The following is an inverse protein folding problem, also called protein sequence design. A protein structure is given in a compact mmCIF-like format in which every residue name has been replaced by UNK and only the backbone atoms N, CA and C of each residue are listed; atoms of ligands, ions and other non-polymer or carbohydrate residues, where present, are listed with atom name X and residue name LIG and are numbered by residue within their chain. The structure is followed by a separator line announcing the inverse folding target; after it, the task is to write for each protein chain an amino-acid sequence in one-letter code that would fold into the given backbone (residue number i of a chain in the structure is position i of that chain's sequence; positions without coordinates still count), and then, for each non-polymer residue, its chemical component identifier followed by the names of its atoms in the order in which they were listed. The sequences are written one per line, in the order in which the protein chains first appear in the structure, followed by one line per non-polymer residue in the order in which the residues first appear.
data_IF_620182385807
#
_entry.id   IF_620182385807
#
_cell.length_a   1.000
_cell.length_b   1.000
_cell.length_c   1.000
_cell.angle_alpha   90.00
_cell.angle_beta   90.00
_cell.angle_gamma   90.00
#
_symmetry.space_group_name_H-M   'P 1'
#
loop_
_entity.id
_entity.type
_entity.pdbx_description
1 polymer ?
#
# COMPACT_ATOMS: atom_id res chain seq x y z
N UNK A 1 3.17 -19.16 -16.80
CA UNK A 1 4.05 -17.71 -16.23
C UNK A 1 3.88 -17.82 -15.14
N UNK A 2 5.14 -16.83 -14.08
CA UNK A 2 5.19 -16.78 -12.80
C UNK A 2 4.94 -14.73 -13.03
N UNK A 3 3.98 -14.81 -12.23
CA UNK A 3 3.76 -12.95 -12.10
C UNK A 3 4.85 -12.29 -11.18
N UNK A 4 5.09 -11.26 -12.22
CA UNK A 4 5.72 -10.28 -11.69
C UNK A 4 5.90 -9.24 -11.21
N UNK A 5 6.44 -9.37 -9.78
CA UNK A 5 5.88 -8.02 -8.70
C UNK A 5 7.18 -7.04 -8.90
N UNK A 6 6.85 -5.96 -8.31
CA UNK A 6 7.29 -5.01 -8.27
C UNK A 6 6.91 -4.11 -6.69
N UNK A 7 8.06 -4.32 -5.63
CA UNK A 7 7.60 -4.04 -4.36
C UNK A 7 8.18 -2.31 -4.09
N UNK A 8 7.13 -0.98 -4.90
CA UNK A 8 7.85 -0.06 -4.32
C UNK A 8 7.66 0.66 -3.18
N UNK A 9 8.50 0.76 -2.50
CA UNK A 9 8.76 2.09 -0.88
C UNK A 9 9.70 3.22 -1.08
N UNK A 10 8.86 4.33 -0.15
CA UNK A 10 9.53 5.65 -0.43
C UNK A 10 10.88 5.58 0.52
N UNK A 11 10.90 4.62 1.02
CA UNK A 11 12.13 4.17 1.81
C UNK A 11 12.61 5.64 2.88
N UNK A 12 12.33 6.66 3.22
CA UNK A 12 13.07 7.74 3.63
C UNK A 12 12.67 7.49 5.64
N UNK A 13 11.80 6.65 5.79
CA UNK A 13 11.63 6.71 7.72
C UNK A 13 12.58 5.33 8.18
N UNK A 14 13.05 4.24 7.20
CA UNK A 14 13.97 3.32 7.53
C UNK A 14 15.55 3.84 7.55
N UNK A 15 15.21 4.96 6.60
CA UNK A 15 17.34 5.74 6.05
C UNK A 15 17.13 6.88 7.61
N UNK A 16 16.21 7.11 8.31
CA UNK A 16 15.87 8.47 9.00
C UNK A 16 15.82 8.23 10.41
N UNK A 17 14.67 7.34 10.99
CA UNK A 17 14.67 6.74 12.23
C UNK A 17 14.87 5.64 12.54
N UNK A 18 15.56 5.61 13.17
CA UNK A 18 16.72 4.51 13.96
C UNK A 18 15.60 2.95 14.92
N UNK A 19 14.55 3.85 15.09
CA UNK A 19 13.38 2.70 15.88
C UNK A 19 12.29 1.66 14.14
N UNK A 20 12.72 2.92 13.73
CA UNK A 20 11.66 2.06 12.41
C UNK A 20 13.15 1.10 11.73
N UNK A 21 14.40 1.13 11.36
CA UNK A 21 15.52 1.40 10.79
C UNK A 21 15.37 -0.60 11.41
N UNK A 22 15.58 -0.51 13.36
CA UNK A 22 15.31 -2.16 14.18
C UNK A 22 13.97 -2.65 13.75
N UNK A 23 13.05 -2.25 13.10
CA UNK A 23 12.11 -3.48 12.98
C UNK A 23 12.54 -3.16 11.28
N UNK A 24 12.75 -2.57 10.40
CA UNK A 24 12.94 -2.52 8.90
C UNK A 24 14.00 -2.40 8.25
N UNK A 25 15.33 -3.58 9.01
CA UNK A 25 16.55 -3.33 8.56
C UNK A 25 17.09 -3.13 7.28
N UNK A 26 16.51 -4.07 6.27
CA UNK A 26 15.96 -3.66 4.92
C UNK A 26 14.85 -2.98 4.15
N UNK A 27 14.18 -2.47 4.97
CA UNK A 27 13.57 -1.26 4.25
C UNK A 27 11.87 -1.89 4.49
N UNK A 28 10.67 -1.65 4.53
CA UNK A 28 9.43 -2.35 4.42
C UNK A 28 9.48 -3.39 3.01
N UNK A 29 10.20 -2.48 1.75
CA UNK A 29 9.96 -3.68 0.69
C UNK A 29 10.85 -4.57 0.72
N UNK A 30 12.15 -4.72 1.87
CA UNK A 30 12.66 -6.35 2.04
C UNK A 30 11.72 -7.32 2.55
N UNK A 31 11.41 -6.92 3.56
CA UNK A 31 9.66 -7.84 4.55
C UNK A 31 8.82 -7.96 3.50
N UNK A 32 8.14 -6.94 2.81
CA UNK A 32 7.40 -7.65 1.55
C UNK A 32 8.17 -9.22 0.33
N UNK A 33 8.97 -8.39 -0.03
CA UNK A 33 9.89 -8.61 -1.05
C UNK A 33 10.63 -10.58 -0.57
N UNK A 34 10.56 -10.75 0.56
CA UNK A 34 11.32 -11.49 0.94
C UNK A 34 9.87 -12.73 1.37
N UNK A 35 9.17 -12.51 1.49
CA UNK A 35 7.60 -13.15 1.62
C UNK A 35 7.10 -13.67 0.87
N UNK A 36 7.09 -12.63 -0.37
CA UNK A 36 6.20 -12.96 -1.88
C UNK A 36 7.48 -13.82 -2.55
N UNK A 37 8.72 -14.05 -2.62
CA UNK A 37 9.59 -14.65 -3.61
C UNK A 37 9.42 -16.08 -3.40
N UNK A 38 8.88 -16.88 -2.94
CA UNK A 38 8.66 -18.17 -2.89
C UNK A 38 7.58 -18.81 -3.68
N UNK A 39 6.84 -17.32 -4.30
CA UNK A 39 5.71 -17.78 -5.64
C UNK A 39 5.63 -16.82 -6.52
N UNK A 40 6.41 -15.77 -6.56
CA UNK A 40 6.58 -14.49 -7.63
C UNK A 40 7.85 -14.08 -7.68
N UNK A 41 7.89 -13.89 -9.27
CA UNK A 41 8.98 -13.20 -9.44
C UNK A 41 9.26 -11.66 -9.03
N UNK A 42 9.81 -11.22 -7.70
CA UNK A 42 9.46 -9.81 -7.16
C UNK A 42 11.22 -9.25 -7.36
N UNK A 43 11.09 -7.72 -7.24
CA UNK A 43 11.88 -6.62 -7.49
C UNK A 43 11.61 -5.37 -6.34
N UNK A 44 12.35 -5.13 -6.15
CA UNK A 44 11.95 -3.55 -5.45
C UNK A 44 12.58 -2.67 -6.08
N UNK A 45 11.85 -1.39 -5.54
CA UNK A 45 12.19 -0.09 -6.10
C UNK A 45 12.11 1.10 -5.47
N UNK A 46 12.91 1.96 -5.18
CA UNK A 46 12.56 2.73 -3.84
C UNK A 46 12.70 4.59 -4.92
N UNK A 47 12.45 5.31 -3.63
CA UNK A 47 11.86 6.74 -4.23
C UNK A 47 13.66 7.67 -4.74
N UNK A 48 14.67 6.86 -4.20
CA UNK A 48 16.18 7.50 -4.04
C UNK A 48 16.89 6.89 -5.55
N UNK A 49 16.40 6.05 -6.11
CA UNK A 49 16.54 5.49 -7.08
C UNK A 49 16.70 6.60 -8.83
N UNK A 50 17.04 6.26 -9.29
CA UNK A 50 17.39 6.74 -10.81
C UNK A 50 15.87 6.67 -11.36
N UNK A 51 14.97 7.34 -11.86
CA UNK A 51 13.19 7.40 -12.25
C UNK A 51 12.73 6.49 -10.85
N UNK A 52 12.89 6.81 -10.06
CA UNK A 52 12.28 6.38 -8.62
C UNK A 52 12.57 4.97 -8.74
N UNK A 53 13.24 4.28 -9.21
CA UNK A 53 13.48 2.63 -9.79
C UNK A 53 12.55 2.32 -10.95
N UNK A 54 11.41 2.88 -11.60
CA UNK A 54 9.95 2.97 -12.66
C UNK A 54 10.60 3.34 -13.21
N UNK A 55 11.62 2.26 -14.31
CA UNK A 55 12.24 3.07 -15.42
C UNK A 55 10.87 2.20 -16.67
N UNK A 56 11.25 2.81 -17.87
CA UNK A 56 9.66 2.18 -18.46
C UNK A 56 9.86 0.79 -18.76
N UNK A 57 11.14 0.17 -19.05
CA UNK A 57 11.52 -1.48 -18.70
C UNK A 57 11.07 -1.66 -17.82
N UNK A 58 11.01 -1.55 -16.07
CA UNK A 58 10.62 -1.90 -15.09
C UNK A 58 9.01 -2.45 -14.98
N UNK A 59 8.34 -1.12 -15.61
CA UNK A 59 7.15 -0.94 -15.46
C UNK A 59 6.35 -1.70 -16.16
N UNK A 60 6.45 -1.59 -17.57
CA UNK A 60 6.57 -3.23 -18.77
C UNK A 60 6.58 -4.40 -18.33
N UNK A 61 7.74 -4.49 -17.54
CA UNK A 61 8.04 -6.18 -16.70
C UNK A 61 7.39 -6.51 -15.39
N UNK A 62 6.34 -5.26 -15.28
CA UNK A 62 5.34 -5.47 -13.63
C UNK A 62 4.24 -5.96 -14.24
N UNK A 63 3.95 -7.26 -13.28
CA UNK A 63 2.36 -7.83 -13.47
C UNK A 63 1.71 -6.82 -12.68
N UNK A 64 2.17 -6.78 -11.56
CA UNK A 64 1.58 -5.87 -10.13
C UNK A 64 2.32 -5.23 -9.47
N UNK A 65 2.07 -3.78 -8.87
CA UNK A 65 2.98 -2.74 -8.44
C UNK A 65 2.28 -3.11 -7.10
N UNK A 66 2.96 -3.05 -6.38
CA UNK A 66 2.58 -2.83 -4.99
C UNK A 66 3.51 -1.48 -4.36
N UNK A 67 2.72 -0.33 -3.96
CA UNK A 67 2.94 0.56 -3.47
C UNK A 67 2.49 1.18 -1.91
N UNK A 68 3.85 1.87 -1.21
CA UNK A 68 4.27 2.24 0.11
C UNK A 68 4.75 3.64 -0.11
N UNK A 69 4.28 4.50 0.64
CA UNK A 69 4.76 5.82 0.54
C UNK A 69 4.01 6.84 1.67
N UNK A 70 4.82 7.71 2.38
CA UNK A 70 4.26 9.08 3.54
C UNK A 70 4.69 10.49 3.52
N UNK A 71 5.91 10.46 3.43
CA UNK A 71 6.11 11.73 3.64
C UNK A 71 7.09 12.88 2.49
N UNK A 72 7.14 12.18 1.40
CA UNK A 72 7.73 12.39 0.12
C UNK A 72 6.90 12.51 -1.26
N UNK A 73 5.50 12.10 -0.68
CA UNK A 73 4.67 11.70 -2.11
C UNK A 73 4.80 13.25 -3.15
N UNK A 74 5.31 13.96 -2.70
CA UNK A 74 5.35 15.26 -3.66
C UNK A 74 6.48 15.16 -4.48
N UNK A 75 7.39 14.14 -3.94
CA UNK A 75 9.13 13.99 -4.67
C UNK A 75 9.02 12.68 -5.55
N UNK A 76 7.88 12.53 -6.22
CA UNK A 76 7.93 10.92 -7.03
C UNK A 76 7.22 12.25 -8.15
N UNK A 77 8.31 11.93 -9.44
CA UNK A 77 8.26 12.97 -10.53
C UNK A 77 7.04 12.66 -11.11
N UNK A 78 6.14 13.64 -12.03
CA UNK A 78 4.60 13.65 -12.24
C UNK A 78 5.07 12.62 -13.52
N UNK A 79 6.15 12.40 -14.50
CA UNK A 79 6.01 11.89 -15.43
C UNK A 79 6.24 9.98 -15.57
N UNK A 80 6.79 9.91 -13.78
CA UNK A 80 6.74 8.49 -13.19
C UNK A 80 5.06 8.12 -13.06
N UNK A 81 4.80 8.91 -12.48
CA UNK A 81 3.32 9.02 -11.96
C UNK A 81 2.40 8.44 -13.31
N UNK A 82 2.39 9.64 -14.40
CA UNK A 82 1.83 8.97 -15.65
C UNK A 82 2.03 7.15 -16.09
N UNK A 83 3.15 7.22 -16.30
CA UNK A 83 4.12 6.01 -16.54
C UNK A 83 3.21 5.06 -15.66
N UNK A 84 3.38 5.45 -14.56
CA UNK A 84 2.48 4.19 -13.79
C UNK A 84 0.88 3.86 -13.54
N UNK A 85 0.29 5.15 -13.62
CA UNK A 85 -1.19 5.10 -14.26
C UNK A 85 -1.55 4.75 -15.86
N UNK A 86 -0.65 5.27 -16.33
CA UNK A 86 -0.80 4.52 -17.93
C UNK A 86 -1.23 2.63 -17.99
N UNK A 87 0.16 2.61 -17.05
CA UNK A 87 0.17 1.13 -16.98
C UNK A 87 -0.63 0.35 -15.94
N UNK A 88 -1.49 0.64 -15.12
CA UNK A 88 -2.65 0.40 -14.41
C UNK A 88 -3.94 0.49 -15.47
N UNK A 89 -4.06 1.62 -16.25
CA UNK A 89 -5.33 1.72 -16.97
C UNK A 89 -5.01 0.72 -18.24
N UNK A 90 -3.46 -0.07 -18.69
CA UNK A 90 -3.42 -0.63 -19.72
C UNK A 90 -3.59 -2.24 -18.81
N UNK A 91 -3.52 -2.54 -17.69
CA UNK A 91 -4.02 -3.69 -17.08
C UNK A 91 -3.12 -4.66 -15.61
N UNK A 92 -1.71 -3.40 -16.07
CA UNK A 92 -1.05 -3.68 -14.08
C UNK A 92 -1.87 -4.11 -13.21
N UNK A 93 -1.94 -4.53 -12.61
CA UNK A 93 -2.28 -4.34 -10.97
C UNK A 93 -1.92 -3.44 -10.12
N UNK A 94 -2.68 -3.23 -8.92
CA UNK A 94 -1.56 -2.04 -8.48
C UNK A 94 -2.63 -2.31 -6.98
N UNK A 95 -1.74 -2.37 -6.05
CA UNK A 95 -1.83 -2.77 -4.36
C UNK A 95 -1.33 -1.41 -3.40
N UNK A 96 -2.12 -0.71 -2.91
CA UNK A 96 -1.70 0.86 -2.43
C UNK A 96 -1.90 0.34 -0.64
N UNK A 97 -0.73 0.92 -0.37
CA UNK A 97 -0.65 0.28 1.06
C UNK A 97 -0.42 1.60 2.04
N UNK A 98 -1.60 1.22 3.23
CA UNK A 98 -1.66 2.18 4.52
C UNK A 98 -1.45 3.45 3.80
N UNK A 99 -0.64 4.69 4.08
CA UNK A 99 -0.24 5.67 4.15
C UNK A 99 -0.23 6.13 2.08
N UNK A 100 0.22 5.14 1.69
CA UNK A 100 0.11 5.36 0.17
C UNK A 100 -1.60 5.88 -0.13
N UNK A 101 -2.30 5.59 0.26
CA UNK A 101 -3.53 6.40 0.37
C UNK A 101 -3.54 7.85 -0.44
N UNK A 102 -2.25 8.81 -0.21
CA UNK A 102 -1.79 10.00 -0.56
C UNK A 102 -1.27 9.84 -1.58
N UNK A 103 -0.83 9.12 -1.90
CA UNK A 103 0.10 8.91 -3.21
C UNK A 103 -0.08 9.50 -4.50
N UNK A 104 1.14 9.95 -4.97
CA UNK A 104 0.14 10.77 -6.48
C UNK A 104 -0.44 9.74 -7.30
N UNK A 105 0.21 8.50 -7.77
CA UNK A 105 -0.97 7.52 -8.52
C UNK A 105 -2.08 7.20 -7.95
N UNK A 106 -2.09 6.64 -6.59
CA UNK A 106 -3.65 6.57 -6.03
C UNK A 106 -4.34 7.86 -6.27
N UNK A 107 -4.15 9.06 -5.90
CA UNK A 107 -5.27 9.96 -6.23
C UNK A 107 -5.18 10.26 -7.27
N UNK A 108 -4.17 9.77 -8.43
CA UNK A 108 -4.79 10.20 -9.94
C UNK A 108 -5.62 9.09 -10.34
N UNK A 109 -5.69 8.15 -10.24
CA UNK A 109 -6.13 7.30 -10.41
C UNK A 109 -8.33 7.35 -9.97
N UNK A 110 -8.17 7.64 -8.79
CA UNK A 110 -9.48 7.58 -8.25
C UNK A 110 -10.22 8.74 -8.35
N UNK A 111 -9.65 10.30 -8.61
CA UNK A 111 -9.96 11.71 -8.92
C UNK A 111 -10.68 12.29 -7.74
N UNK A 112 -10.09 11.84 -6.66
CA UNK A 112 -10.76 12.61 -5.23
C UNK A 112 -9.69 12.74 -4.30
N UNK A 113 -9.69 13.75 -3.08
CA UNK A 113 -8.44 13.94 -2.18
C UNK A 113 -7.56 12.89 -1.52
N UNK A 114 -8.79 11.40 -1.43
CA UNK A 114 -7.85 10.57 -0.76
C UNK A 114 -7.69 11.01 0.56
N UNK A 115 -8.18 11.53 1.45
CA UNK A 115 -7.76 12.30 2.61
C UNK A 115 -9.09 11.35 3.34
N UNK A 116 -8.72 11.27 4.95
CA UNK A 116 -8.98 10.32 5.81
C UNK A 116 -8.56 11.46 7.27
N UNK A 117 -9.40 10.84 8.19
CA UNK A 117 -8.98 11.04 9.51
C UNK A 117 -8.38 9.97 10.20
N UNK A 118 -7.33 10.37 10.90
CA UNK A 118 -6.24 9.50 11.58
C UNK A 118 -6.21 10.39 13.05
N UNK A 119 -5.25 9.14 13.82
CA UNK A 119 -4.73 9.34 15.05
C UNK A 119 -3.25 8.37 15.16
N UNK A 120 -2.36 8.44 15.60
CA UNK A 120 -1.56 7.86 16.01
C UNK A 120 -1.49 7.27 17.53
N UNK A 121 -1.76 6.37 18.10
CA UNK A 121 -2.08 6.30 19.56
C UNK A 121 -2.16 4.45 20.07
N UNK A 122 -0.60 4.09 19.50
CA UNK A 122 -0.61 2.76 19.65
C UNK A 122 -2.00 1.88 20.10
N UNK A 123 -3.00 1.79 19.19
CA UNK A 123 -4.20 0.99 19.48
C UNK A 123 -4.45 0.03 18.49
N UNK A 124 -5.37 -0.80 19.31
CA UNK A 124 -5.50 -2.33 18.62
C UNK A 124 -6.63 -2.30 17.39
N UNK A 125 -6.19 -2.61 16.01
CA UNK A 125 -7.20 -2.40 14.78
C UNK A 125 -7.37 -4.01 14.89
N UNK A 126 -8.76 -3.96 14.80
CA UNK A 126 -9.54 -5.59 14.40
C UNK A 126 -10.34 -5.33 12.51
N UNK A 127 -9.41 -5.76 12.41
CA UNK A 127 -10.37 -6.12 10.67
C UNK A 127 -11.21 -7.16 10.09
N UNK A 128 -12.11 -7.03 10.10
CA UNK A 128 -13.38 -8.08 9.91
C UNK A 128 -13.68 -8.06 8.70
N UNK A 129 -13.67 -9.23 8.18
CA UNK A 129 -14.11 -9.58 6.71
C UNK A 129 -15.19 -9.75 6.22
N UNK A 130 -15.56 -8.74 5.38
CA UNK A 130 -16.90 -8.53 4.80
C UNK A 130 -17.42 -9.20 3.58
N UNK A 131 -16.09 -9.76 2.38
CA UNK A 131 -16.24 -10.28 2.12
C UNK A 131 -15.93 -11.65 1.56
N UNK A 132 -16.60 -12.44 2.29
CA UNK A 132 -15.70 -14.15 3.13
C UNK A 132 -15.43 -15.27 1.56
N UNK A 133 -16.09 -14.22 0.63
CA UNK A 133 -16.10 -15.23 -0.45
C UNK A 133 -14.93 -14.94 -1.76
N UNK A 134 -14.25 -14.03 -1.30
CA UNK A 134 -13.38 -13.34 -2.30
C UNK A 134 -12.13 -13.87 -1.58
N UNK A 135 -11.07 -14.02 -3.03
CA UNK A 135 -9.72 -14.90 -3.07
C UNK A 135 -8.87 -14.01 -2.44
N UNK A 136 -8.98 -12.92 -1.83
CA UNK A 136 -8.07 -11.41 -0.78
C UNK A 136 -7.94 -12.25 0.32
N UNK A 137 -9.17 -12.98 1.00
CA UNK A 137 -9.09 -13.55 2.35
C UNK A 137 -9.06 -14.76 2.03
N UNK A 138 -8.68 -15.87 1.03
CA UNK A 138 -8.57 -17.42 1.05
C UNK A 138 -7.57 -17.90 2.29
N UNK A 139 -7.56 -18.64 3.09
CA UNK A 139 -7.62 -19.16 4.56
C UNK A 139 -7.51 -17.99 5.50
N UNK A 140 -8.17 -16.34 5.28
CA UNK A 140 -8.37 -15.64 6.48
C UNK A 140 -9.97 -16.19 7.24
N UNK A 141 -9.91 -16.02 8.62
CA UNK A 141 -11.01 -16.53 9.12
C UNK A 141 -12.42 -15.53 9.34
N UNK A 142 -12.84 -15.27 10.04
CA UNK A 142 -13.54 -13.98 10.13
C UNK A 142 -13.38 -12.62 10.00
N UNK A 143 -11.77 -12.67 10.59
CA UNK A 143 -10.86 -11.51 10.72
C UNK A 143 -9.78 -11.85 11.28
N UNK A 144 -9.09 -10.58 11.78
CA UNK A 144 -7.67 -10.31 12.40
C UNK A 144 -7.30 -9.06 12.63
N UNK A 145 -6.54 -9.00 14.18
CA UNK A 145 -6.51 -8.03 14.75
C UNK A 145 -4.77 -7.44 15.01
N UNK A 146 -4.68 -6.19 14.99
CA UNK A 146 -2.90 -5.83 14.60
C UNK A 146 -2.99 -5.12 16.33
N UNK A 147 -2.17 -5.87 16.67
CA UNK A 147 -2.06 -5.10 18.30
C UNK A 147 -1.59 -3.82 18.72
N UNK A 148 -1.14 -2.62 17.53
CA UNK A 148 -0.23 -1.23 17.73
C UNK A 148 -0.65 -0.93 16.01
N UNK A 149 -1.59 -0.53 15.91
CA UNK A 149 -1.79 -0.07 14.65
C UNK A 149 -2.10 1.80 14.51
N UNK A 150 -1.69 2.69 13.64
CA UNK A 150 -2.27 4.05 13.55
C UNK A 150 -3.67 3.67 12.87
N UNK A 151 -4.42 4.68 13.56
CA UNK A 151 -6.27 4.52 13.32
C UNK A 151 -6.05 5.61 12.29
N UNK A 152 -6.95 4.82 10.98
CA UNK A 152 -7.22 5.54 10.01
C UNK A 152 -8.67 5.94 10.07
N UNK A 153 -9.97 6.29 9.77
CA UNK A 153 -11.15 6.41 10.12
C UNK A 153 -11.89 7.48 9.46
N UNK A 154 -13.20 6.71 8.82
CA UNK A 154 -14.05 7.34 7.94
C UNK A 154 -14.40 9.12 8.71
N UNK A 155 -15.14 9.85 7.46
CA UNK A 155 -15.18 9.69 6.00
C UNK A 155 -13.52 9.73 5.05
N UNK A 156 -13.47 8.64 4.56
CA UNK A 156 -12.46 7.93 3.40
C UNK A 156 -12.88 8.73 1.86
N UNK A 157 -12.28 10.26 1.61
CA UNK A 157 -12.64 10.74 0.58
C UNK A 157 -11.89 9.91 -0.88
N UNK A 158 -12.61 8.57 -1.01
CA UNK A 158 -12.27 8.25 -2.19
C UNK A 158 -13.70 7.64 -3.10
N UNK A 159 -14.00 7.01 -3.95
CA UNK A 159 -15.28 6.62 -4.68
C UNK A 159 -15.63 5.36 -4.19
N UNK A 160 -17.08 4.91 -4.42
CA UNK A 160 -17.14 3.93 -3.89
C UNK A 160 -16.75 2.47 -4.13
N UNK A 161 -16.07 1.88 -3.42
CA UNK A 161 -15.57 0.28 -3.66
C UNK A 161 -16.41 -0.82 -4.72
N UNK A 162 -16.12 -1.46 -5.71
CA UNK A 162 -16.59 -2.07 -5.76
C UNK A 162 -16.87 -3.69 -4.83
N UNK A 163 -15.94 -3.76 -4.19
CA UNK A 163 -16.15 -4.57 -3.16
C UNK A 163 -14.79 -3.86 -1.60
N UNK A 164 -15.83 -4.00 -0.64
CA UNK A 164 -15.05 -3.83 0.79
C UNK A 164 -14.47 -4.93 0.78
N UNK A 165 -13.67 -5.47 1.06
CA UNK A 165 -13.00 -6.72 1.69
C UNK A 165 -12.84 -6.96 3.06
N UNK A 166 -12.37 -5.43 3.79
CA UNK A 166 -12.42 -5.40 4.93
C UNK A 166 -12.66 -4.18 5.76
N UNK A 167 -13.67 -4.11 7.07
CA UNK A 167 -13.92 -2.70 7.90
C UNK A 167 -12.80 -2.99 8.95
N UNK A 168 -12.45 -2.13 9.36
CA UNK A 168 -11.22 -1.86 10.58
C UNK A 168 -12.67 -1.13 11.67
N UNK A 169 -11.95 -1.77 12.90
CA UNK A 169 -12.21 -0.96 14.06
C UNK A 169 -11.46 -1.02 15.15
N UNK A 170 -10.97 0.34 15.69
CA UNK A 170 -10.04 0.56 16.88
C UNK A 170 -10.54 0.49 18.10
N UNK A 171 -9.91 0.21 18.96
CA UNK A 171 -10.09 -0.23 20.16
C UNK A 171 -10.23 1.36 21.26
N UNK A 172 -9.41 2.28 20.99
CA UNK A 172 -9.37 3.54 21.87
C UNK A 172 -10.64 4.51 20.87
N UNK A 173 -11.18 4.23 20.65
CA UNK A 173 -12.52 5.24 19.77
C UNK A 173 -13.50 4.64 18.94
N UNK A 174 -14.05 5.20 18.40
CA UNK A 174 -15.54 4.67 17.50
C UNK A 174 -15.42 4.86 15.98
N UNK A 175 -14.33 4.94 15.53
CA UNK A 175 -13.94 4.92 14.33
C UNK A 175 -13.75 3.87 13.99
N UNK A 176 -14.75 3.67 12.61
CA UNK A 176 -14.70 2.73 11.93
C UNK A 176 -14.21 2.86 9.77
N UNK A 177 -13.18 2.52 9.69
CA UNK A 177 -12.55 2.23 7.79
C UNK A 177 -12.91 1.45 6.97
N UNK A 178 -13.18 1.64 6.00
CA UNK A 178 -12.87 0.64 4.76
C UNK A 178 -11.73 0.46 4.77
N UNK A 179 -11.37 -0.57 5.27
CA UNK A 179 -9.51 -1.02 4.97
C UNK A 179 -9.72 -1.89 4.07
N UNK A 180 -10.06 -2.62 3.00
CA UNK A 180 -9.67 -3.04 2.19
C UNK A 180 -10.71 -3.68 1.08
#
# INVERSE_FOLDING_TARGET
MTIRVTVWNEYIHEQKNPVVANIYPDGIHGAIASFLKDGFEVRSATLQEPEHGLTQDVVDNTDVMIWWGHHAHRDVDDAIVERVVEAVQNGMGLIVLHSGHHSKPFKRLLGTTCNLKWREADETETLWVTAPGHPIVEGIGEGFSVPEAEMYGEFFDIPQPETVVFISRFSKGTEVFRSG
#
